data_IF_276658278003
#
_entry.id   IF_276658278003
#
_cell.length_a   1.000
_cell.length_b   1.000
_cell.length_c   1.000
_cell.angle_alpha   90.00
_cell.angle_beta   90.00
_cell.angle_gamma   90.00
#
_symmetry.space_group_name_H-M   'P 1'
#
loop_
_entity.id
_entity.type
_entity.pdbx_description
1 polymer ?
#
# COMPACT_ATOMS: atom_id res chain seq x y z
N UNK A 1 -65.34 -1.07 -28.46
CA UNK A 1 -64.02 -1.03 -28.79
C UNK A 1 -63.65 0.26 -27.87
N UNK A 2 -62.87 0.54 -26.84
CA UNK A 2 -62.58 1.45 -25.74
C UNK A 2 -61.29 1.95 -26.33
N UNK A 3 -60.94 3.16 -26.74
CA UNK A 3 -60.06 3.70 -26.77
C UNK A 3 -59.34 4.37 -25.26
N UNK A 4 -58.51 4.25 -24.77
CA UNK A 4 -57.80 4.72 -23.78
C UNK A 4 -56.62 6.14 -24.16
N UNK A 5 -57.10 7.37 -23.47
CA UNK A 5 -56.51 8.69 -23.80
C UNK A 5 -55.76 8.64 -22.54
N UNK A 6 -54.30 8.30 -23.04
CA UNK A 6 -53.38 8.66 -21.56
C UNK A 6 -52.99 10.22 -21.58
N UNK A 7 -53.37 10.96 -20.61
CA UNK A 7 -53.08 12.37 -20.40
C UNK A 7 -51.36 12.65 -20.18
N UNK A 8 -50.88 13.17 -20.41
CA UNK A 8 -49.80 13.79 -20.39
C UNK A 8 -49.05 14.44 -19.03
N UNK A 9 -48.57 13.37 -17.80
CA UNK A 9 -48.01 13.91 -17.07
C UNK A 9 -46.86 14.97 -16.76
N UNK A 10 -46.81 16.07 -16.99
CA UNK A 10 -45.42 16.83 -17.15
C UNK A 10 -44.61 16.40 -15.48
N UNK A 11 -43.41 16.14 -16.50
CA UNK A 11 -42.13 15.81 -15.41
C UNK A 11 -41.81 16.95 -15.25
N UNK A 12 -41.98 17.26 -13.63
CA UNK A 12 -41.09 18.74 -13.11
C UNK A 12 -40.00 17.93 -12.61
N UNK A 13 -38.63 19.36 -13.16
CA UNK A 13 -37.25 19.28 -13.09
C UNK A 13 -37.11 19.66 -11.80
N UNK A 14 -36.21 19.03 -11.08
CA UNK A 14 -36.05 19.40 -10.02
C UNK A 14 -34.97 19.81 -9.92
N UNK A 15 -34.56 21.23 -9.37
CA UNK A 15 -33.48 21.35 -9.19
C UNK A 15 -32.07 21.21 -8.64
N UNK A 16 -31.27 21.23 -9.49
CA UNK A 16 -30.12 20.41 -9.03
C UNK A 16 -29.11 21.12 -7.81
N UNK A 17 -29.95 20.23 -7.06
CA UNK A 17 -28.36 20.56 -5.32
C UNK A 17 -27.51 20.53 -5.26
N UNK A 18 -27.44 21.91 -4.99
CA UNK A 18 -25.30 22.59 -5.23
C UNK A 18 -25.11 21.50 -4.47
N UNK A 19 -23.72 20.72 -4.44
CA UNK A 19 -23.26 19.99 -3.26
C UNK A 19 -21.89 20.42 -3.35
N UNK A 20 -21.74 22.20 -3.35
CA UNK A 20 -20.52 22.74 -3.49
C UNK A 20 -19.66 23.06 -1.74
N UNK A 21 -20.93 22.29 -0.72
CA UNK A 21 -20.26 22.52 0.51
C UNK A 21 -19.66 21.65 0.54
N UNK A 22 -19.46 20.15 0.10
CA UNK A 22 -19.13 18.99 0.77
C UNK A 22 -17.33 19.05 0.40
N UNK A 23 -17.13 19.65 -0.53
CA UNK A 23 -15.66 19.43 -1.25
C UNK A 23 -14.71 19.89 -0.14
N UNK A 24 -15.30 20.99 0.71
CA UNK A 24 -14.37 21.82 1.54
C UNK A 24 -14.29 21.04 2.82
N UNK A 25 -15.72 20.18 3.29
CA UNK A 25 -14.96 19.49 4.64
C UNK A 25 -14.35 18.27 4.74
N UNK A 26 -14.10 17.58 3.29
CA UNK A 26 -13.10 16.74 2.80
C UNK A 26 -11.85 17.10 3.23
N UNK A 27 -11.21 18.61 2.91
CA UNK A 27 -10.13 19.12 2.83
C UNK A 27 -9.60 19.59 4.46
N UNK A 28 -10.61 19.74 5.44
CA UNK A 28 -10.12 20.24 6.62
C UNK A 28 -10.29 19.22 7.64
N UNK A 29 -10.27 17.94 7.40
CA UNK A 29 -10.49 16.97 8.66
C UNK A 29 -9.43 15.60 7.98
N UNK A 30 -8.87 15.62 7.24
CA UNK A 30 -7.30 14.87 6.85
C UNK A 30 -6.27 15.33 7.14
N UNK A 31 -5.44 14.96 8.01
CA UNK A 31 -4.16 15.23 8.42
C UNK A 31 -2.93 14.19 7.57
N UNK A 32 -3.46 14.91 6.11
CA UNK A 32 -2.15 14.51 4.82
C UNK A 32 -2.45 14.91 3.53
N UNK A 33 -2.50 16.77 4.30
CA UNK A 33 -2.21 17.23 2.79
C UNK A 33 -1.84 18.99 3.20
N UNK A 34 -0.28 18.62 3.79
CA UNK A 34 0.67 19.76 3.67
C UNK A 34 1.49 19.09 3.23
N UNK A 35 1.66 18.88 1.72
CA UNK A 35 2.98 18.67 0.46
C UNK A 35 2.73 19.39 -0.42
N UNK A 36 3.25 21.12 0.44
CA UNK A 36 3.76 22.17 -0.55
C UNK A 36 4.63 22.66 0.43
N UNK A 37 5.98 22.56 0.64
CA UNK A 37 7.12 23.19 0.13
C UNK A 37 8.24 22.35 1.06
N UNK A 38 9.40 22.51 -0.02
CA UNK A 38 10.79 21.54 0.08
C UNK A 38 11.15 21.47 1.84
N UNK A 39 11.40 20.21 2.19
CA UNK A 39 12.60 19.44 2.72
C UNK A 39 12.38 17.68 2.78
N UNK A 40 13.47 17.66 2.34
CA UNK A 40 13.73 16.13 3.11
C UNK A 40 12.87 15.18 3.16
N UNK A 41 12.32 14.87 2.36
CA UNK A 41 11.90 13.11 1.96
C UNK A 41 13.42 13.02 1.64
N UNK A 42 14.28 12.54 2.40
CA UNK A 42 15.35 11.39 1.80
C UNK A 42 14.77 10.51 0.72
N UNK A 43 15.09 10.66 -0.44
CA UNK A 43 14.73 10.03 -1.72
C UNK A 43 16.18 8.91 -1.39
N UNK A 44 15.57 7.78 -0.88
CA UNK A 44 16.90 6.67 -0.47
C UNK A 44 17.04 6.46 -2.32
N UNK A 45 18.27 7.25 -2.83
CA UNK A 45 18.34 6.92 -4.19
C UNK A 45 18.43 4.97 -4.51
N UNK A 46 18.17 4.89 -5.36
CA UNK A 46 18.39 3.34 -5.83
C UNK A 46 20.32 3.14 -5.73
N UNK A 47 20.58 4.36 -6.24
CA UNK A 47 22.15 3.93 -6.16
C UNK A 47 23.12 3.68 -5.06
N UNK A 48 22.24 3.70 -3.42
CA UNK A 48 22.69 3.27 -2.51
C UNK A 48 22.53 2.06 -2.52
N UNK A 49 21.56 1.47 -3.30
CA UNK A 49 21.28 -0.17 -3.32
C UNK A 49 22.11 -1.32 -3.60
N UNK A 50 23.29 -0.39 -4.39
CA UNK A 50 24.36 -1.46 -5.13
C UNK A 50 25.62 -0.95 -4.56
N UNK A 51 25.67 -1.50 -2.95
CA UNK A 51 26.64 -1.73 -2.41
C UNK A 51 26.67 -2.75 -2.69
N UNK A 52 27.43 -3.59 -3.40
CA UNK A 52 27.84 -4.54 -3.10
C UNK A 52 28.07 -5.60 -1.02
N UNK A 53 26.73 -5.79 -1.13
CA UNK A 53 26.94 -6.71 0.19
C UNK A 53 27.45 -7.44 -0.20
N UNK A 54 28.99 -7.41 0.77
CA UNK A 54 30.22 -8.61 0.62
C UNK A 54 29.65 -9.59 1.70
N UNK A 55 28.34 -10.89 1.24
CA UNK A 55 27.87 -11.30 1.99
C UNK A 55 26.67 -11.77 1.66
N UNK A 56 25.96 -13.00 2.26
CA UNK A 56 24.63 -13.10 2.10
C UNK A 56 24.23 -13.03 3.40
N UNK A 57 23.49 -11.82 3.69
CA UNK A 57 22.58 -11.68 5.23
C UNK A 57 21.19 -12.30 5.22
N UNK A 58 20.38 -13.33 5.53
CA UNK A 58 19.58 -14.33 5.32
C UNK A 58 18.51 -12.99 6.23
N UNK A 59 18.51 -11.82 6.82
CA UNK A 59 17.65 -11.33 7.97
C UNK A 59 17.45 -10.20 6.88
N UNK A 60 18.24 -9.47 6.01
CA UNK A 60 18.30 -8.88 4.71
C UNK A 60 17.59 -9.34 3.99
N UNK A 61 18.05 -10.54 3.80
CA UNK A 61 16.97 -11.16 2.42
C UNK A 61 15.28 -11.23 2.70
N UNK A 62 15.19 -11.38 3.81
CA UNK A 62 14.12 -11.65 4.21
C UNK A 62 12.94 -10.25 4.52
N UNK A 63 13.74 -9.68 4.51
CA UNK A 63 13.32 -7.85 5.04
C UNK A 63 12.60 -7.78 3.26
N UNK A 64 14.06 -7.45 2.15
CA UNK A 64 14.02 -7.14 1.14
C UNK A 64 12.88 -8.01 0.66
N UNK A 65 12.29 -9.16 0.86
CA UNK A 65 11.29 -10.17 0.02
C UNK A 65 10.03 -9.52 0.80
N UNK A 66 9.80 -9.47 2.15
CA UNK A 66 8.45 -8.95 2.78
C UNK A 66 8.68 -7.80 2.05
N UNK A 67 9.26 -6.67 1.71
CA UNK A 67 8.70 -6.20 0.89
C UNK A 67 8.80 -5.57 -0.33
N UNK A 68 9.53 -6.67 -1.10
CA UNK A 68 8.68 -7.08 -2.42
C UNK A 68 7.46 -7.38 -2.67
N UNK A 69 6.80 -8.04 -1.62
CA UNK A 69 5.63 -8.40 -1.36
C UNK A 69 4.58 -7.66 -1.41
N UNK A 70 4.79 -6.29 -0.55
CA UNK A 70 3.75 -5.48 0.24
C UNK A 70 3.66 -4.32 -1.12
N UNK A 71 5.22 -4.30 -1.43
CA UNK A 71 5.35 -2.59 -2.54
C UNK A 71 4.62 -3.28 -4.15
N UNK A 72 4.58 -4.51 -4.34
CA UNK A 72 4.23 -5.48 -5.61
C UNK A 72 2.92 -6.00 -5.46
N UNK A 73 2.22 -5.86 -3.83
CA UNK A 73 0.67 -6.22 -3.67
C UNK A 73 0.87 -7.50 -4.05
N UNK A 74 1.62 -8.41 -4.16
CA UNK A 74 1.52 -9.97 -4.00
C UNK A 74 1.22 -11.09 -3.06
N UNK A 75 0.26 -11.98 -3.58
CA UNK A 75 -0.03 -12.77 -2.23
C UNK A 75 1.61 -13.43 -1.75
N UNK A 76 1.32 -13.94 -0.31
CA UNK A 76 2.58 -14.61 0.32
C UNK A 76 3.09 -15.93 0.23
N UNK A 77 1.67 -16.33 -0.72
CA UNK A 77 2.06 -17.66 -1.33
C UNK A 77 3.23 -18.09 -2.42
N UNK A 78 3.40 -16.66 -2.74
CA UNK A 78 4.62 -16.10 -3.88
C UNK A 78 5.88 -17.28 -3.95
N UNK A 79 6.39 -17.12 -2.41
CA UNK A 79 7.64 -17.94 -2.12
C UNK A 79 7.42 -19.56 -2.03
N UNK A 80 5.93 -19.79 -2.64
CA UNK A 80 6.23 -21.07 -3.15
C UNK A 80 5.66 -21.25 -3.92
N UNK A 81 5.72 -20.38 -5.12
CA UNK A 81 6.27 -20.80 -6.64
C UNK A 81 7.45 -21.35 -6.45
N UNK A 82 7.36 -22.52 -7.41
CA UNK A 82 8.61 -22.99 -7.85
C UNK A 82 9.71 -21.99 -8.93
N UNK A 83 8.60 -21.73 -9.34
CA UNK A 83 9.28 -20.57 -10.69
C UNK A 83 9.78 -19.35 -9.90
N UNK A 84 9.39 -18.65 -8.82
CA UNK A 84 9.95 -17.75 -8.13
C UNK A 84 11.04 -18.28 -7.18
N UNK A 85 10.91 -19.65 -6.55
CA UNK A 85 12.17 -20.29 -6.05
C UNK A 85 13.43 -20.46 -7.11
N UNK A 86 13.10 -20.93 -8.24
CA UNK A 86 14.35 -21.08 -9.03
C UNK A 86 14.70 -19.90 -9.50
N UNK A 87 14.15 -18.96 -9.35
CA UNK A 87 14.63 -17.39 -9.98
C UNK A 87 15.57 -17.11 -8.75
N UNK A 88 14.89 -16.89 -7.67
CA UNK A 88 15.80 -16.53 -6.52
C UNK A 88 16.85 -17.53 -6.41
N UNK A 89 17.17 -18.74 -6.48
CA UNK A 89 18.16 -19.82 -6.34
C UNK A 89 19.39 -19.49 -7.10
N UNK A 90 18.94 -18.74 -8.87
CA UNK A 90 19.66 -18.55 -9.88
C UNK A 90 20.72 -17.89 -9.37
N UNK A 91 20.72 -16.90 -8.74
CA UNK A 91 21.04 -15.91 -7.80
C UNK A 91 22.42 -16.07 -7.33
N UNK A 92 21.78 -17.07 -6.08
CA UNK A 92 22.22 -18.00 -5.15
C UNK A 92 22.06 -19.31 -4.71
N UNK A 93 22.86 -19.89 -4.91
CA UNK A 93 22.43 -21.27 -4.59
C UNK A 93 22.03 -21.77 -2.91
N UNK A 94 22.90 -20.41 -1.87
CA UNK A 94 22.27 -20.81 -0.92
C UNK A 94 21.24 -20.12 -0.20
N UNK A 95 20.34 -19.51 -0.72
CA UNK A 95 19.13 -18.84 -0.43
C UNK A 95 18.12 -19.41 0.32
N UNK A 96 18.25 -19.71 1.92
CA UNK A 96 16.75 -20.51 2.06
C UNK A 96 15.42 -19.12 1.92
N UNK A 97 14.83 -19.57 1.30
CA UNK A 97 13.56 -18.73 1.33
C UNK A 97 12.24 -19.67 2.12
N UNK A 98 12.36 -17.87 3.21
CA UNK A 98 11.56 -18.35 4.78
C UNK A 98 9.47 -18.86 3.70
N UNK A 99 9.26 -19.54 4.75
CA UNK A 99 7.58 -20.03 4.22
C UNK A 99 6.60 -18.76 4.44
N UNK A 100 5.20 -18.85 3.92
CA UNK A 100 4.65 -17.97 3.42
C UNK A 100 3.77 -17.71 4.82
N UNK A 101 4.03 -18.89 6.05
CA UNK A 101 3.59 -18.26 7.02
C UNK A 101 4.38 -17.38 8.12
N UNK A 102 5.71 -17.76 7.55
CA UNK A 102 6.82 -16.92 8.02
C UNK A 102 6.88 -15.03 7.78
N UNK A 103 6.66 -15.36 7.12
CA UNK A 103 6.88 -13.67 6.05
C UNK A 103 5.48 -13.33 6.81
N UNK A 104 4.16 -13.86 6.94
CA UNK A 104 2.93 -13.58 7.56
C UNK A 104 3.33 -12.88 8.87
N UNK A 105 3.72 -13.73 9.56
CA UNK A 105 4.08 -13.48 11.25
C UNK A 105 5.06 -11.74 11.07
N UNK A 106 6.57 -11.54 10.13
CA UNK A 106 7.33 -10.88 10.46
C UNK A 106 6.15 -9.40 9.59
N UNK A 107 5.32 -9.47 8.83
CA UNK A 107 4.39 -8.91 8.49
C UNK A 107 3.97 -8.22 9.57
N UNK A 108 3.27 -9.13 10.24
CA UNK A 108 2.32 -8.37 11.68
C UNK A 108 3.44 -7.60 12.65
N UNK A 109 4.71 -8.21 12.69
CA UNK A 109 5.27 -7.73 13.26
C UNK A 109 5.96 -6.36 13.18
N UNK A 110 6.22 -6.15 11.69
CA UNK A 110 6.80 -4.72 11.30
C UNK A 110 5.73 -3.72 11.57
N UNK A 111 4.13 -4.56 11.10
CA UNK A 111 3.24 -3.37 11.72
C UNK A 111 2.93 -3.10 12.75
N UNK A 112 2.56 -4.05 13.90
CA UNK A 112 2.91 -3.58 15.40
C UNK A 112 4.10 -2.46 15.54
N UNK A 113 5.43 -2.65 15.13
CA UNK A 113 6.41 -1.69 15.69
C UNK A 113 6.04 -0.57 14.76
N UNK A 114 5.75 -0.20 13.86
CA UNK A 114 5.05 0.81 12.97
C UNK A 114 4.29 1.87 13.39
N UNK A 115 2.88 1.07 14.21
CA UNK A 115 1.87 1.32 14.63
C UNK A 115 2.18 2.12 16.11
N UNK A 116 3.26 1.41 16.34
CA UNK A 116 3.85 1.94 18.01
C UNK A 116 4.47 3.05 18.04
N UNK A 117 5.38 3.02 16.89
CA UNK A 117 6.37 4.04 16.49
C UNK A 117 5.49 5.47 16.18
N UNK A 118 4.36 5.20 15.38
CA UNK A 118 3.34 6.03 15.23
C UNK A 118 2.14 7.26 16.15
N UNK A 119 1.59 5.81 16.93
CA UNK A 119 1.57 6.76 18.71
C UNK A 119 2.11 6.94 19.18
N UNK A 120 3.67 6.69 19.47
CA UNK A 120 4.40 7.46 20.05
C UNK A 120 4.52 8.97 19.65
N UNK A 121 4.45 8.91 18.10
CA UNK A 121 4.93 10.32 17.41
C UNK A 121 3.36 11.08 18.10
N UNK A 122 2.42 10.69 17.88
CA UNK A 122 0.84 11.26 18.19
C UNK A 122 0.87 11.77 19.36
N UNK A 123 1.37 10.95 20.65
CA UNK A 123 1.24 11.44 21.68
C UNK A 123 2.15 12.42 22.43
N UNK A 124 3.16 13.06 21.45
CA UNK A 124 4.69 13.50 21.68
C UNK A 124 4.01 14.98 21.35
N UNK A 125 3.06 15.00 20.03
CA UNK A 125 2.03 15.84 19.82
C UNK A 125 1.33 17.33 21.00
#
# INVERSE_FOLDING_TARGET
MYTISVSSSSIKKDDGGSTGGMRNHIKRKHVTIDLEDGSNAKQIKLDDFVKCVKGFDSEVFDDLLLRFILLTNQPFLIVNSEAFRDFASFHRNQVKIPNNTTIGTRCVERFEVEKELLTTKLQVQ
#
